data_IF_271531932064
#
_entry.id   IF_271531932064
#
_cell.length_a   1.000
_cell.length_b   1.000
_cell.length_c   1.000
_cell.angle_alpha   90.00
_cell.angle_beta   90.00
_cell.angle_gamma   90.00
#
_symmetry.space_group_name_H-M   'P 1'
#
loop_
_entity.id
_entity.type
_entity.pdbx_description
1 polymer ?
#
# COMPACT_ATOMS: atom_id res chain seq x y z
N UNK A 1 -15.16 1.74 20.77
CA UNK A 1 -15.74 2.62 20.82
C UNK A 1 -16.16 2.59 19.40
N UNK A 2 -17.29 3.25 18.75
CA UNK A 2 -18.21 3.45 17.11
C UNK A 2 -16.79 4.46 16.36
N UNK A 3 -16.82 4.36 15.14
CA UNK A 3 -15.93 5.10 14.40
C UNK A 3 -16.51 5.14 13.06
N UNK A 4 -17.33 5.93 12.78
CA UNK A 4 -17.71 6.21 11.25
C UNK A 4 -16.88 7.60 10.89
N UNK A 5 -16.87 7.53 9.43
CA UNK A 5 -15.80 8.27 8.11
C UNK A 5 -16.31 8.03 7.04
N UNK A 6 -15.95 8.64 6.22
CA UNK A 6 -16.24 8.76 4.49
C UNK A 6 -15.14 8.99 4.03
N UNK A 7 -14.45 8.36 2.70
CA UNK A 7 -13.27 8.93 2.04
C UNK A 7 -13.55 8.64 0.69
N UNK A 8 -13.59 10.33 -0.33
CA UNK A 8 -14.15 10.65 -1.82
C UNK A 8 -13.20 9.75 -2.24
N UNK A 9 -13.69 9.31 -3.49
CA UNK A 9 -12.76 9.25 -4.43
C UNK A 9 -11.49 10.06 -4.77
N UNK A 10 -10.16 9.47 -5.20
CA UNK A 10 -9.01 10.43 -4.89
C UNK A 10 -8.87 11.30 -4.48
N UNK A 11 -9.30 10.86 -2.83
CA UNK A 11 -8.59 11.69 -1.62
C UNK A 11 -7.39 11.07 -1.33
N UNK A 12 -6.81 12.15 0.10
CA UNK A 12 -5.46 11.31 0.73
C UNK A 12 -6.11 11.91 2.18
N UNK A 13 -6.21 10.64 2.51
CA UNK A 13 -7.41 10.42 4.04
C UNK A 13 -5.98 9.96 4.94
N UNK A 14 -6.08 10.97 5.89
CA UNK A 14 -5.46 10.59 7.08
C UNK A 14 -6.30 10.14 8.32
N UNK A 15 -6.06 8.76 8.62
CA UNK A 15 -6.32 8.63 10.58
C UNK A 15 -5.36 8.85 11.36
N UNK A 16 -5.56 9.56 12.16
CA UNK A 16 -4.66 10.43 13.17
C UNK A 16 -5.06 9.81 15.20
N UNK A 17 -4.63 9.08 15.23
CA UNK A 17 -4.31 8.43 17.06
C UNK A 17 -3.18 7.98 17.31
N UNK A 18 -3.75 7.43 18.82
CA UNK A 18 -2.14 7.16 19.35
C UNK A 18 -2.05 6.03 19.04
N UNK A 19 -0.57 5.55 19.27
CA UNK A 19 -0.41 3.87 19.50
C UNK A 19 -1.18 3.14 20.35
N UNK A 20 -1.70 2.26 19.43
CA UNK A 20 -3.26 0.89 20.24
C UNK A 20 -3.75 1.49 19.91
N UNK A 21 -4.49 2.72 19.20
CA UNK A 21 -5.86 2.76 18.82
C UNK A 21 -6.82 2.58 17.64
N UNK A 22 -6.23 1.60 17.62
CA UNK A 22 -6.89 0.75 16.47
C UNK A 22 -6.50 0.84 14.99
N UNK A 23 -5.68 1.89 14.40
CA UNK A 23 -5.79 2.12 13.49
C UNK A 23 -5.56 0.88 12.19
N UNK A 24 -4.36 0.02 12.57
CA UNK A 24 -3.87 -1.06 12.01
C UNK A 24 -5.08 -1.74 11.93
N UNK A 25 -6.28 -2.51 12.97
CA UNK A 25 -7.16 -2.94 12.90
C UNK A 25 -8.25 -2.66 11.67
N UNK A 26 -8.40 -1.21 11.63
CA UNK A 26 -9.49 -0.92 10.97
C UNK A 26 -8.77 -0.81 9.41
N UNK A 27 -7.77 -0.23 8.98
CA UNK A 27 -6.73 -1.18 7.76
C UNK A 27 -7.35 -2.37 7.51
N UNK A 28 -7.13 -3.34 8.50
CA UNK A 28 -6.92 -5.03 8.01
C UNK A 28 -8.50 -4.81 7.99
N UNK A 29 -9.69 -4.57 8.75
CA UNK A 29 -10.56 -4.58 8.51
C UNK A 29 -11.43 -4.04 6.99
N UNK A 30 -10.79 -2.99 6.49
CA UNK A 30 -11.12 -2.48 5.19
C UNK A 30 -10.50 -3.32 3.77
N UNK A 31 -9.03 -3.89 4.50
CA UNK A 31 -8.49 -4.16 3.53
C UNK A 31 -9.20 -5.78 3.07
N UNK A 32 -9.93 -6.11 4.15
CA UNK A 32 -10.60 -8.31 4.41
C UNK A 32 -9.55 -8.81 5.25
N UNK A 33 -8.69 -8.40 5.44
CA UNK A 33 -7.63 -9.20 6.41
C UNK A 33 -8.08 -9.76 7.98
N UNK A 34 -9.86 -8.54 8.24
CA UNK A 34 -9.61 -8.98 9.67
C UNK A 34 -11.48 -8.90 9.38
N UNK A 35 -12.11 -9.58 10.06
CA UNK A 35 -13.49 -9.86 10.22
C UNK A 35 -14.05 -8.16 10.95
N UNK A 36 -14.86 -7.63 10.98
CA UNK A 36 -15.33 -7.04 11.87
C UNK A 36 -16.08 -7.77 13.13
N UNK A 37 -16.08 -7.48 14.37
CA UNK A 37 -17.04 -7.36 15.47
C UNK A 37 -18.40 -7.26 15.60
N UNK A 38 -18.63 -5.97 14.93
CA UNK A 38 -19.80 -4.94 14.89
C UNK A 38 -19.52 -4.27 13.42
N UNK A 39 -21.01 -3.68 13.38
CA UNK A 39 -20.79 -2.50 11.98
C UNK A 39 -20.96 -3.12 10.60
N UNK A 40 -20.72 -1.88 9.51
CA UNK A 40 -20.97 -2.55 8.25
C UNK A 40 -19.49 -1.51 8.03
N UNK A 41 -19.19 -2.00 6.67
CA UNK A 41 -18.23 -0.96 6.02
C UNK A 41 -18.21 -1.51 4.46
N UNK A 42 -17.93 -0.31 3.56
CA UNK A 42 -17.89 -0.13 1.88
C UNK A 42 -16.44 0.30 1.42
N UNK A 43 -15.41 -0.64 0.27
CA UNK A 43 -14.26 0.00 0.24
C UNK A 43 -14.99 -0.39 -1.76
N UNK A 44 -14.46 1.15 -1.98
CA UNK A 44 -15.38 1.05 -3.63
C UNK A 44 -16.04 0.47 -4.05
N UNK A 45 -17.65 0.66 -2.80
CA UNK A 45 -18.67 0.58 -3.14
C UNK A 45 -18.89 -1.33 -2.74
N UNK A 46 -17.90 -1.77 -2.40
CA UNK A 46 -17.87 -3.19 -2.46
C UNK A 46 -18.19 -3.45 -0.83
N UNK A 47 -19.03 -4.29 -0.22
CA UNK A 47 -19.22 -4.71 1.58
C UNK A 47 -18.20 -5.47 1.44
N UNK A 48 -17.14 -5.21 2.66
CA UNK A 48 -16.44 -5.50 3.53
C UNK A 48 -15.71 -7.19 3.88
N UNK A 49 -17.28 -8.16 3.85
CA UNK A 49 -17.67 -9.19 4.21
C UNK A 49 -18.36 -10.05 2.91
N UNK A 50 -19.00 -9.49 2.26
CA UNK A 50 -19.72 -10.20 1.02
C UNK A 50 -18.70 -9.95 0.15
N UNK A 51 -18.67 -8.97 -0.08
CA UNK A 51 -17.61 -8.80 -1.83
C UNK A 51 -16.01 -9.07 -1.36
N UNK A 52 -14.84 -9.70 -0.44
CA UNK A 52 -14.04 -9.34 -0.13
C UNK A 52 -12.56 -9.83 -1.22
N UNK A 53 -13.69 -10.72 -2.17
CA UNK A 53 -12.58 -10.92 -3.31
C UNK A 53 -12.63 -9.76 -4.54
N UNK A 54 -13.32 -8.76 -4.38
CA UNK A 54 -13.69 -7.96 -5.34
C UNK A 54 -12.46 -6.87 -4.57
N UNK A 55 -12.88 -6.41 -3.39
CA UNK A 55 -11.81 -5.74 -2.75
C UNK A 55 -10.66 -6.08 -3.10
N UNK A 56 -10.15 -7.10 -2.21
CA UNK A 56 -8.79 -7.61 -3.20
C UNK A 56 -8.33 -7.28 -4.00
N UNK A 57 -9.06 -7.71 -5.01
CA UNK A 57 -8.68 -7.12 -6.80
C UNK A 57 -8.01 -5.48 -6.97
N UNK A 58 -8.82 -5.24 -5.97
CA UNK A 58 -9.03 -3.04 -6.20
C UNK A 58 -8.08 -2.74 -5.21
N UNK A 59 -7.61 -2.98 -4.21
CA UNK A 59 -6.94 -1.67 -3.05
C UNK A 59 -5.77 -2.75 -2.78
N UNK A 60 -4.42 -2.05 -2.93
CA UNK A 60 -3.60 -2.22 -2.30
C UNK A 60 -2.77 -1.81 -0.96
N UNK A 61 -1.69 -2.78 -0.45
CA UNK A 61 -2.04 -2.44 0.85
C UNK A 61 -0.47 -2.67 1.25
N UNK A 62 -0.36 -1.76 2.14
CA UNK A 62 1.62 -1.43 2.72
C UNK A 62 0.96 -1.84 4.26
N UNK A 63 1.51 -2.95 4.98
CA UNK A 63 1.07 -2.95 6.14
C UNK A 63 2.75 -1.89 6.92
N UNK A 64 2.55 -1.41 8.36
CA UNK A 64 3.29 -0.80 8.83
C UNK A 64 4.99 -1.47 9.28
N UNK A 65 4.83 -2.63 9.23
CA UNK A 65 5.28 -3.50 9.61
C UNK A 65 6.44 -3.79 8.03
N UNK A 66 8.07 -4.15 7.69
CA UNK A 66 8.43 -5.05 6.52
C UNK A 66 7.93 -6.25 5.96
N UNK A 67 6.74 -6.09 5.04
CA UNK A 67 6.56 -7.86 5.07
C UNK A 67 6.90 -8.02 3.49
N UNK A 68 7.51 -7.92 2.88
CA UNK A 68 8.22 -8.52 1.68
C UNK A 68 8.97 -9.36 1.91
N UNK A 69 9.56 -10.61 1.06
CA UNK A 69 10.46 -11.50 1.16
C UNK A 69 11.39 -10.88 1.48
N UNK A 70 12.49 -10.65 2.10
CA UNK A 70 13.66 -10.55 2.88
C UNK A 70 14.43 -11.64 2.46
N UNK A 71 14.10 -12.40 1.96
CA UNK A 71 15.55 -13.13 0.98
C UNK A 71 15.34 -13.40 -0.33
N UNK A 72 14.54 -12.78 -1.10
CA UNK A 72 13.97 -12.50 -2.64
C UNK A 72 14.63 -10.79 -2.89
N UNK A 73 15.36 -10.62 -3.99
CA UNK A 73 15.50 -9.70 -5.10
C UNK A 73 14.56 -8.42 -5.10
N UNK A 74 14.92 -7.18 -5.29
CA UNK A 74 14.02 -6.08 -5.50
C UNK A 74 13.18 -6.87 -6.71
N UNK A 75 13.47 -7.31 -7.52
CA UNK A 75 13.00 -7.53 -8.45
C UNK A 75 12.17 -8.90 -8.82
N UNK A 76 12.37 -10.04 -7.86
CA UNK A 76 11.89 -11.23 -7.39
C UNK A 76 10.42 -10.85 -6.98
N UNK A 77 10.60 -9.78 -5.80
CA UNK A 77 9.70 -9.25 -4.78
C UNK A 77 8.67 -8.93 -5.76
N UNK A 78 8.80 -8.16 -7.13
CA UNK A 78 7.89 -7.22 -7.72
C UNK A 78 7.21 -7.70 -8.59
N UNK A 79 7.56 -9.34 -8.74
CA UNK A 79 7.38 -9.92 -9.68
C UNK A 79 6.26 -11.02 -9.36
N UNK A 80 6.71 -11.60 -7.52
CA UNK A 80 5.60 -12.67 -7.16
C UNK A 80 4.36 -11.79 -7.40
N UNK A 81 4.41 -10.62 -6.83
CA UNK A 81 3.36 -9.67 -6.72
C UNK A 81 2.47 -9.12 -8.05
N UNK A 82 3.34 -9.46 -8.51
CA UNK A 82 2.82 -8.99 -10.39
C UNK A 82 1.76 -10.56 -10.99
N UNK A 83 2.73 -11.83 -10.22
CA UNK A 83 2.07 -12.79 -10.90
C UNK A 83 0.86 -12.78 -10.05
N UNK A 84 0.73 -13.05 -8.85
CA UNK A 84 -0.35 -12.99 -7.92
C UNK A 84 -1.52 -12.36 -8.30
N UNK A 85 -1.42 -10.98 -9.18
CA UNK A 85 -2.23 -10.14 -9.33
C UNK A 85 -2.45 -10.41 -11.09
N UNK A 86 -2.10 -11.61 -11.98
CA UNK A 86 -2.29 -12.07 -13.43
C UNK A 86 -1.64 -10.68 -14.42
N UNK A 87 -0.51 -9.83 -13.87
CA UNK A 87 0.13 -9.06 -14.47
C UNK A 87 1.53 -9.38 -14.65
N UNK A 88 2.86 -8.16 -15.10
CA UNK A 88 3.47 -8.18 -15.25
C UNK A 88 4.39 -6.70 -14.60
N UNK A 89 5.57 -6.44 -14.43
CA UNK A 89 6.29 -5.18 -14.51
C UNK A 89 6.12 -3.95 -15.55
N UNK A 90 6.42 -4.46 -16.30
CA UNK A 90 5.82 -3.89 -18.14
C UNK A 90 5.09 -3.61 -18.34
N UNK A 91 4.08 -4.43 -17.86
CA UNK A 91 2.26 -3.67 -18.24
C UNK A 91 1.79 -2.55 -17.27
N UNK A 92 2.43 -2.72 -15.88
CA UNK A 92 2.24 -1.42 -15.19
C UNK A 92 3.32 -0.74 -14.99
N UNK A 93 4.19 -0.87 -15.54
CA UNK A 93 5.70 -0.08 -15.55
C UNK A 93 5.49 1.11 -15.15
N UNK A 94 4.66 2.22 -16.00
CA UNK A 94 4.25 3.72 -16.04
C UNK A 94 3.42 4.23 -14.64
N UNK A 95 3.18 3.32 -14.01
CA UNK A 95 2.41 3.25 -12.94
C UNK A 95 3.02 3.22 -11.60
N UNK A 96 4.77 2.96 -11.46
CA UNK A 96 5.26 2.69 -10.68
C UNK A 96 7.00 3.25 -10.70
N UNK A 97 6.84 3.40 -12.23
CA UNK A 97 7.85 3.98 -12.76
C UNK A 97 8.67 5.24 -11.97
N UNK A 98 7.94 6.21 -11.56
CA UNK A 98 8.76 7.14 -10.68
C UNK A 98 9.29 6.89 -9.54
N UNK A 99 8.92 5.70 -8.69
CA UNK A 99 9.17 5.34 -7.29
C UNK A 99 10.19 4.21 -7.85
N UNK A 100 9.73 3.35 -8.86
CA UNK A 100 10.43 1.93 -8.95
C UNK A 100 12.07 2.74 -9.51
N UNK A 101 12.46 3.50 -11.03
CA UNK A 101 13.33 4.12 -11.38
C UNK A 101 14.65 4.24 -10.09
N UNK A 102 14.34 4.54 -8.65
CA UNK A 102 15.00 4.98 -7.68
C UNK A 102 15.34 3.60 -6.90
N UNK A 103 14.83 2.68 -7.01
CA UNK A 103 15.52 0.93 -7.33
C UNK A 103 15.60 0.51 -8.21
N UNK A 104 15.70 0.35 -9.06
CA UNK A 104 16.21 -0.17 -9.92
C UNK A 104 17.51 -1.04 -9.90
N UNK A 105 18.25 0.29 -10.04
CA UNK A 105 19.87 -0.10 -10.07
C UNK A 105 20.23 -1.37 -9.23
N UNK A 106 19.41 -1.21 -7.91
CA UNK A 106 19.54 -2.37 -7.10
C UNK A 106 18.09 -3.67 -6.91
N UNK A 107 18.16 -3.61 -8.11
CA UNK A 107 16.92 -4.35 -8.41
C UNK A 107 17.43 -6.46 -7.98
N UNK A 108 18.90 -6.78 -8.20
CA UNK A 108 19.09 -7.70 -8.25
C UNK A 108 19.69 -7.81 -6.62
N UNK A 109 19.83 -7.02 -5.49
CA UNK A 109 20.06 -6.49 -4.49
C UNK A 109 18.65 -7.41 -3.66
N UNK A 110 18.60 -8.37 -2.62
CA UNK A 110 17.91 -9.16 -1.54
C UNK A 110 17.32 -7.67 -0.67
N UNK A 111 16.29 -7.94 -0.74
CA UNK A 111 15.02 -6.84 -0.28
C UNK A 111 15.55 -6.63 1.31
N UNK A 112 15.97 -7.36 1.78
CA UNK A 112 16.80 -7.82 3.42
C UNK A 112 17.94 -6.46 3.30
N UNK A 113 18.76 -6.47 2.67
CA UNK A 113 20.09 -5.45 2.74
C UNK A 113 19.66 -4.07 1.90
N UNK A 114 18.14 -3.91 1.67
CA UNK A 114 17.98 -2.26 1.37
C UNK A 114 17.97 -1.53 2.58
N UNK A 115 18.47 -0.33 2.51
CA UNK A 115 17.78 0.78 3.38
C UNK A 115 16.15 0.67 3.68
N UNK A 116 16.00 1.57 4.96
CA UNK A 116 14.60 1.69 5.23
C UNK A 116 13.83 2.00 4.23
N UNK A 117 14.76 3.59 3.42
CA UNK A 117 13.74 4.13 2.64
C UNK A 117 13.35 3.61 1.52
N UNK A 118 14.64 2.41 0.90
CA UNK A 118 14.28 1.56 -0.61
C UNK A 118 13.39 0.65 -0.31
N UNK A 119 13.69 -0.07 1.14
CA UNK A 119 12.51 -0.98 1.47
C UNK A 119 10.74 -0.59 1.22
N UNK A 120 10.60 0.69 1.56
CA UNK A 120 9.32 1.19 1.73
C UNK A 120 9.12 1.62 0.26
N UNK A 121 10.09 2.32 -0.54
CA UNK A 121 9.78 2.19 -2.09
C UNK A 121 9.70 0.89 -2.88
N UNK A 122 10.10 0.03 -2.39
CA UNK A 122 9.64 -1.47 -2.76
C UNK A 122 8.66 -1.99 -2.63
N UNK A 123 8.27 -1.63 -1.34
CA UNK A 123 6.78 -2.43 -0.76
C UNK A 123 5.41 -1.40 -1.12
N UNK A 124 5.55 -0.11 -1.53
CA UNK A 124 5.06 0.86 -2.32
C UNK A 124 4.41 0.02 -3.77
N UNK A 125 5.78 0.12 -4.53
CA UNK A 125 5.63 -1.00 -5.85
C UNK A 125 4.94 -2.04 -5.62
N UNK A 126 5.33 -2.61 -5.14
CA UNK A 126 4.44 -4.02 -4.99
C UNK A 126 3.33 -3.98 -4.50
N UNK A 127 2.65 -3.18 -3.79
CA UNK A 127 1.28 -2.47 -3.41
C UNK A 127 0.53 -1.99 -4.19
N UNK A 128 1.30 -1.11 -5.65
CA UNK A 128 0.73 -0.56 -6.71
C UNK A 128 0.60 -1.56 -8.07
N UNK A 129 1.34 -2.79 -8.16
CA UNK A 129 1.87 -3.38 -9.12
C UNK A 129 0.36 -3.36 -9.92
N UNK A 130 -0.73 -3.56 -9.84
CA UNK A 130 -2.08 -4.80 -9.96
C UNK A 130 -2.63 -3.05 -10.09
N UNK A 131 -2.74 -2.09 -10.23
CA UNK A 131 -3.09 -0.90 -10.64
C UNK A 131 -4.43 -0.63 -9.23
N UNK A 132 -4.39 -0.83 -7.61
CA UNK A 132 -5.15 -0.60 -7.10
C UNK A 132 -6.10 0.91 -7.65
N UNK A 133 -7.62 0.95 -7.38
CA UNK A 133 -8.32 2.65 -6.68
C UNK A 133 -8.17 2.46 -5.54
N UNK A 134 -7.51 1.91 -4.47
CA UNK A 134 -7.53 2.54 -3.13
C UNK A 134 -6.25 2.01 -2.76
N UNK A 135 -5.85 2.53 -2.12
CA UNK A 135 -4.37 2.62 -1.35
C UNK A 135 -4.22 2.64 0.17
N UNK A 136 -4.17 1.86 0.89
CA UNK A 136 -3.90 1.58 1.88
C UNK A 136 -2.37 1.15 3.20
N UNK A 137 -2.35 2.68 3.36
CA UNK A 137 -0.71 2.47 4.28
C UNK A 137 -0.97 2.79 5.51
N UNK A 138 -0.19 1.56 6.42
CA UNK A 138 -0.18 1.41 7.98
C UNK A 138 1.34 2.50 8.27
N UNK A 139 0.83 3.31 9.07
CA UNK A 139 2.48 3.93 9.24
C UNK A 139 3.60 3.78 8.35
N UNK A 140 3.53 4.05 6.97
CA UNK A 140 4.39 3.88 5.88
C UNK A 140 5.62 4.79 6.36
N UNK A 141 6.03 5.75 7.19
CA UNK A 141 7.02 6.20 7.28
C UNK A 141 7.64 6.17 8.26
N UNK A 142 7.07 5.40 9.38
CA UNK A 142 7.89 5.12 10.88
C UNK A 142 9.30 4.71 10.26
N UNK A 143 10.32 5.06 11.56
CA UNK A 143 11.90 4.60 11.09
C UNK A 143 12.62 5.34 9.90
N UNK A 144 11.66 6.44 9.37
CA UNK A 144 12.40 6.46 7.75
C UNK A 144 13.14 8.24 8.09
N UNK A 145 14.17 8.38 7.88
CA UNK A 145 15.02 9.47 7.53
C UNK A 145 13.81 10.85 7.14
N UNK A 146 14.22 12.02 7.62
CA UNK A 146 13.53 13.03 7.31
C UNK A 146 13.52 13.43 5.42
N UNK A 147 14.37 13.02 4.80
CA UNK A 147 14.53 13.21 3.55
C UNK A 147 13.66 12.31 2.81
N UNK A 148 14.03 11.02 3.30
CA UNK A 148 13.27 9.49 2.24
C UNK A 148 11.60 10.51 3.00
N UNK A 149 11.14 10.66 4.21
CA UNK A 149 9.62 11.03 4.52
C UNK A 149 9.60 11.66 3.52
N UNK A 150 10.17 12.80 3.35
CA UNK A 150 9.73 14.20 2.37
C UNK A 150 9.83 13.38 0.89
N UNK A 151 10.22 12.33 -0.19
CA UNK A 151 9.81 12.26 -0.78
C UNK A 151 9.24 10.79 -1.35
N UNK A 152 8.82 10.37 -0.18
CA UNK A 152 7.50 9.39 0.43
C UNK A 152 5.97 10.08 -0.15
N UNK A 153 6.12 11.37 0.86
CA UNK A 153 5.13 12.07 0.55
C UNK A 153 4.60 12.66 -0.43
N UNK A 154 5.78 13.34 -1.65
CA UNK A 154 5.77 13.83 -2.92
C UNK A 154 5.05 12.84 -3.98
N UNK A 155 5.83 11.33 -3.57
CA UNK A 155 4.77 10.20 -4.06
C UNK A 155 3.40 9.80 -4.12
N UNK A 156 3.06 9.97 -2.72
CA UNK A 156 2.07 9.92 -2.28
C UNK A 156 0.96 10.97 -3.45
N UNK A 157 1.03 12.38 -3.20
CA UNK A 157 0.49 13.21 -4.22
C UNK A 157 0.63 13.12 -5.03
N UNK A 158 1.69 12.68 -5.94
CA UNK A 158 1.32 12.15 -7.30
C UNK A 158 0.13 10.94 -7.78
N UNK A 159 0.29 9.96 -7.09
CA UNK A 159 -0.60 9.03 -7.07
C UNK A 159 -2.17 8.98 -6.92
N UNK A 160 -2.43 10.43 -5.73
CA UNK A 160 -3.71 10.97 -5.62
C UNK A 160 -4.04 11.95 -6.93
N UNK A 161 -2.89 12.37 -7.53
CA UNK A 161 -3.32 13.39 -8.91
C UNK A 161 -3.56 12.17 -10.38
N UNK A 162 -3.03 11.33 -10.02
CA UNK A 162 -3.76 9.72 -10.98
C UNK A 162 -5.28 9.46 -10.83
N UNK A 163 -5.31 10.03 -9.62
CA UNK A 163 -6.70 9.33 -9.09
C UNK A 163 -7.42 7.99 -8.03
N UNK A 164 -5.94 7.71 -7.85
CA UNK A 164 -6.15 6.90 -6.43
C UNK A 164 -6.66 7.64 -5.01
N UNK A 165 -7.44 6.53 -4.84
CA UNK A 165 -7.67 6.90 -3.13
C UNK A 165 -6.84 6.36 -1.92
N UNK A 166 -6.03 7.18 -1.23
CA UNK A 166 -5.20 6.84 -0.28
C UNK A 166 -5.72 7.01 0.87
N UNK A 167 -5.41 6.22 1.70
CA UNK A 167 -5.62 6.16 3.04
C UNK A 167 -4.17 5.70 3.80
N UNK A 168 -3.98 7.28 4.81
CA UNK A 168 -2.60 6.60 5.73
C UNK A 168 -2.85 6.73 7.21
#
# INVERSE_FOLDING_TARGET
>A
SDISFEVNKGELFGLIGPDGAGKTSIFRILTTLLLPNSGTATVNGFDIVKDYKQIRKCVGYMPGRFSLYQDLTVEENLNFFATVFNTTIEQNYNLIKDIYVQIEPFKTRRAGQLSGGMKQKLALCCALIHKPVVLFLDEPTTGVDAVSRKEFWEMLKRLKEQGITILV
#
